data_IF_190554999528
#
_entry.id   IF_190554999528
#
_cell.length_a   1.000
_cell.length_b   1.000
_cell.length_c   1.000
_cell.angle_alpha   90.00
_cell.angle_beta   90.00
_cell.angle_gamma   90.00
#
_symmetry.space_group_name_H-M   'P 1'
#
loop_
_entity.id
_entity.type
_entity.pdbx_description
1 polymer ?
#
# COMPACT_ATOMS: atom_id res chain seq x y z
N UNK A 1 -4.79 -3.15 1.48
CA UNK A 1 -4.66 -1.65 2.26
C UNK A 1 -5.96 -1.14 2.54
N UNK A 2 -7.30 -1.32 1.17
CA UNK A 2 -8.45 -1.09 1.12
C UNK A 2 -9.21 -1.56 2.32
N UNK A 3 -8.74 -3.55 2.36
CA UNK A 3 -9.36 -4.49 3.09
C UNK A 3 -9.13 -3.98 4.45
N UNK A 4 -7.74 -3.57 5.11
CA UNK A 4 -7.59 -3.24 6.37
C UNK A 4 -8.26 -1.79 6.44
N UNK A 5 -8.33 -0.97 6.05
CA UNK A 5 -9.36 0.34 6.31
C UNK A 5 -10.94 -0.13 6.07
N UNK A 6 -11.54 -0.78 5.44
CA UNK A 6 -12.76 -1.32 5.41
C UNK A 6 -12.92 -1.93 6.49
N UNK A 7 -12.26 -3.00 7.26
CA UNK A 7 -12.28 -3.95 8.61
C UNK A 7 -12.61 -2.83 9.74
N UNK A 8 -12.42 -1.46 9.76
CA UNK A 8 -13.16 -0.60 10.68
C UNK A 8 -12.04 0.24 11.42
N UNK A 9 -11.07 -0.60 11.76
CA UNK A 9 -10.23 -0.29 12.91
C UNK A 9 -9.05 0.49 12.76
N UNK A 10 -8.71 0.40 11.44
CA UNK A 10 -7.58 1.02 11.18
C UNK A 10 -7.81 2.38 10.35
N UNK A 11 -7.43 3.42 10.99
CA UNK A 11 -7.74 4.86 10.21
C UNK A 11 -6.53 5.19 9.15
N UNK A 12 -6.81 5.34 7.76
CA UNK A 12 -6.09 5.46 7.12
C UNK A 12 -4.95 6.90 7.37
N UNK A 13 -6.21 7.54 8.05
CA UNK A 13 -5.78 9.23 8.27
C UNK A 13 -4.43 9.40 9.27
N UNK A 14 -4.79 8.87 10.08
CA UNK A 14 -3.19 8.86 11.44
C UNK A 14 -2.18 7.46 11.11
N UNK A 15 -1.91 6.89 9.78
CA UNK A 15 -1.39 6.40 9.46
C UNK A 15 -1.63 4.50 10.20
N UNK A 16 -1.52 3.12 9.91
CA UNK A 16 -2.06 2.25 10.19
C UNK A 16 -1.17 2.04 11.49
N UNK A 17 -1.89 1.77 12.63
CA UNK A 17 -1.72 1.97 14.00
C UNK A 17 -0.37 0.90 14.08
N UNK A 18 0.06 0.60 15.34
CA UNK A 18 1.32 -0.22 16.02
C UNK A 18 1.33 -1.31 15.56
N UNK A 19 0.07 -2.42 14.69
CA UNK A 19 -0.53 -3.77 14.88
C UNK A 19 -0.72 -4.25 13.62
N UNK A 20 -0.41 -2.99 12.45
CA UNK A 20 -1.46 -3.40 10.83
C UNK A 20 -0.28 -4.53 10.42
N UNK A 21 1.02 -4.55 10.25
CA UNK A 21 1.17 -5.51 9.86
C UNK A 21 0.97 -6.66 10.14
N UNK A 22 0.93 -6.65 11.96
CA UNK A 22 0.63 -8.16 11.64
C UNK A 22 -0.84 -8.53 11.76
N UNK A 23 -2.01 -7.89 11.53
CA UNK A 23 -3.01 -8.26 11.05
C UNK A 23 -3.19 -8.12 9.19
N UNK A 24 -2.53 -7.58 8.79
CA UNK A 24 -1.91 -7.96 7.16
C UNK A 24 -1.41 -9.52 7.03
N UNK A 25 -0.61 -10.01 8.13
CA UNK A 25 0.15 -11.22 8.12
C UNK A 25 -1.02 -12.27 7.92
N UNK A 26 -1.56 -11.76 9.11
CA UNK A 26 -3.02 -13.23 9.03
C UNK A 26 -4.15 -13.34 8.15
N UNK A 27 -4.67 -12.07 7.00
CA UNK A 27 -4.99 -11.79 6.11
C UNK A 27 -4.33 -12.52 5.05
N UNK A 28 -2.87 -12.32 4.49
CA UNK A 28 -2.20 -13.36 3.78
C UNK A 28 -1.76 -14.33 3.81
N UNK A 29 -2.22 -15.26 4.88
CA UNK A 29 -1.97 -15.98 5.46
C UNK A 29 -3.36 -17.28 5.32
N UNK A 30 -4.52 -16.04 5.21
CA UNK A 30 -5.74 -16.75 4.24
C UNK A 30 -5.70 -16.66 3.48
N UNK A 31 -5.59 -15.77 2.76
CA UNK A 31 -5.63 -15.91 1.49
C UNK A 31 -4.51 -16.97 0.92
N UNK A 32 -3.17 -16.92 1.14
CA UNK A 32 -2.31 -17.89 0.51
C UNK A 32 -1.30 -18.66 1.52
N UNK A 33 -2.39 -19.42 1.89
CA UNK A 33 -1.98 -20.48 3.06
C UNK A 33 -0.76 -21.36 2.54
N UNK A 34 0.32 -21.65 3.47
CA UNK A 34 1.62 -22.35 3.98
C UNK A 34 2.60 -21.69 2.89
N UNK A 35 2.42 -20.28 3.19
CA UNK A 35 3.44 -19.48 2.07
C UNK A 35 4.35 -18.30 3.28
N UNK A 36 5.37 -19.20 3.91
CA UNK A 36 6.17 -18.86 5.14
C UNK A 36 6.17 -17.05 5.01
N UNK A 37 5.44 -16.03 4.74
CA UNK A 37 5.79 -14.88 4.68
C UNK A 37 5.97 -14.83 6.13
N UNK A 38 7.01 -14.03 6.57
CA UNK A 38 6.85 -13.35 7.87
C UNK A 38 7.03 -11.71 7.66
N UNK A 39 6.21 -10.83 8.30
CA UNK A 39 6.17 -9.67 8.61
C UNK A 39 7.20 -8.79 8.88
N UNK A 40 8.31 -9.44 9.14
CA UNK A 40 9.63 -8.62 9.75
C UNK A 40 10.67 -9.88 8.68
N UNK A 41 11.74 -9.68 7.95
CA UNK A 41 11.45 -8.72 7.50
C UNK A 41 11.14 -7.89 5.97
N UNK A 42 10.34 -9.00 5.51
CA UNK A 42 9.36 -9.39 4.04
C UNK A 42 9.05 -8.49 3.82
N UNK A 43 7.13 -8.34 4.53
CA UNK A 43 6.51 -7.62 4.29
C UNK A 43 6.49 -6.29 4.27
N UNK A 44 7.51 -6.00 5.51
CA UNK A 44 7.54 -4.50 5.63
C UNK A 44 8.60 -3.56 4.72
N UNK A 45 9.35 -4.49 3.95
CA UNK A 45 10.24 -4.46 2.76
C UNK A 45 9.43 -3.96 1.98
N UNK A 46 8.31 -5.00 1.37
CA UNK A 46 7.54 -4.35 0.03
C UNK A 46 6.82 -3.55 0.14
N UNK A 47 6.50 -3.46 1.56
CA UNK A 47 5.44 -2.06 1.65
C UNK A 47 5.91 -0.80 1.88
N UNK A 48 7.18 -0.59 1.99
CA UNK A 48 8.23 0.51 2.31
C UNK A 48 8.52 0.86 0.50
N UNK A 49 8.50 0.10 -0.08
CA UNK A 49 8.79 0.26 -1.71
C UNK A 49 7.70 0.30 -2.26
N UNK A 50 6.58 -0.05 -1.98
CA UNK A 50 5.18 0.66 -2.77
C UNK A 50 5.00 1.52 -2.50
N UNK A 51 5.11 2.08 -1.01
CA UNK A 51 4.79 3.75 -0.46
C UNK A 51 5.48 4.63 -1.43
N UNK A 52 6.77 4.20 -1.77
CA UNK A 52 7.84 5.08 -2.34
C UNK A 52 7.36 5.07 -3.66
N UNK A 53 7.10 4.02 -4.51
CA UNK A 53 6.67 4.07 -5.51
C UNK A 53 5.33 4.13 -6.08
N UNK A 54 4.57 4.30 -5.26
CA UNK A 54 3.30 5.27 -5.08
C UNK A 54 3.56 6.37 -4.89
N UNK A 55 4.18 7.08 -4.02
CA UNK A 55 4.23 8.43 -3.93
C UNK A 55 5.00 8.96 -5.77
N UNK A 56 5.85 8.38 -5.83
CA UNK A 56 6.37 8.57 -7.14
C UNK A 56 5.33 9.05 -8.17
N UNK A 57 4.58 7.54 -8.63
CA UNK A 57 3.18 8.06 -9.71
C UNK A 57 2.53 9.11 -9.07
N UNK A 58 1.80 9.03 -8.12
CA UNK A 58 1.22 10.64 -7.29
C UNK A 58 1.33 11.73 -7.49
N UNK A 59 2.54 11.84 -7.66
CA UNK A 59 3.72 12.67 -7.68
C UNK A 59 3.73 13.62 -8.94
N UNK A 60 3.97 12.59 -10.28
CA UNK A 60 3.86 12.38 -11.46
C UNK A 60 2.27 12.67 -12.08
N UNK A 61 1.35 12.32 -11.09
CA UNK A 61 0.41 12.39 -11.57
C UNK A 61 -0.17 13.48 -11.02
N UNK A 62 0.14 14.35 -10.16
CA UNK A 62 -0.65 15.28 -9.42
C UNK A 62 0.21 16.51 -8.89
N UNK A 63 1.23 16.39 -9.03
CA UNK A 63 2.78 17.47 -9.28
C UNK A 63 2.33 18.61 -10.26
N UNK A 64 2.61 19.74 -9.53
CA UNK A 64 2.36 21.24 -10.52
C UNK A 64 2.76 21.31 -11.46
N UNK A 65 3.77 20.79 -11.83
CA UNK A 65 4.75 20.73 -13.34
C UNK A 65 4.58 20.11 -14.61
N UNK A 66 3.48 18.97 -14.07
CA UNK A 66 3.70 17.68 -14.92
C UNK A 66 3.01 17.71 -16.04
N UNK A 67 2.77 18.93 -16.75
CA UNK A 67 2.22 19.34 -17.72
C UNK A 67 2.41 18.15 -19.07
N UNK A 68 3.75 17.75 -19.12
CA UNK A 68 4.25 16.91 -20.10
C UNK A 68 3.82 15.15 -20.23
N UNK A 69 3.23 14.83 -18.99
CA UNK A 69 3.04 13.65 -18.63
C UNK A 69 1.39 13.58 -18.24
N UNK A 70 0.39 13.21 -19.34
CA UNK A 70 -0.62 13.44 -19.10
C UNK A 70 -1.66 12.25 -19.93
N UNK A 71 -2.27 11.65 -19.69
CA UNK A 71 -2.63 10.26 -20.59
C UNK A 71 -3.58 10.96 -21.27
N UNK A 72 -3.15 9.92 -22.65
CA UNK A 72 -3.96 10.57 -24.19
C UNK A 72 -5.68 10.60 -23.89
N UNK A 73 -6.61 11.35 -23.66
CA UNK A 73 -7.76 11.31 -23.22
C UNK A 73 -8.37 10.59 -24.94
N UNK A 74 -7.80 10.58 -25.53
CA UNK A 74 -8.38 10.91 -27.08
C UNK A 74 -7.80 9.26 -27.74
N UNK A 75 -8.51 8.02 -27.31
CA UNK A 75 -8.14 7.20 -28.40
C UNK A 75 -9.51 6.78 -28.81
#
# INVERSE_FOLDING_TARGET
>A
MVDLHNVGTFNADTGFKTDYLNELEKMLEKVLPNVMLKVKPNIESRIKILKRDWSIVYDMLNGKNNSDFGWDEHR
#
